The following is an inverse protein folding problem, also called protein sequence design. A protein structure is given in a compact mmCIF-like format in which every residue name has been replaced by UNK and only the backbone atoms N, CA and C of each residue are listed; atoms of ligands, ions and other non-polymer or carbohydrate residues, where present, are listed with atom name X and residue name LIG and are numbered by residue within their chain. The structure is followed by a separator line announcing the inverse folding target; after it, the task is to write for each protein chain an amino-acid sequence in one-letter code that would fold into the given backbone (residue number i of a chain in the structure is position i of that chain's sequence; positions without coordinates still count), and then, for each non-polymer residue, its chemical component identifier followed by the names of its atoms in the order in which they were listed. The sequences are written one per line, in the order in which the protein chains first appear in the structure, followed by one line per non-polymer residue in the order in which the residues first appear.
data_IF_580250380320
#
_entry.id   IF_580250380320
#
_cell.length_a   1.000
_cell.length_b   1.000
_cell.length_c   1.000
_cell.angle_alpha   90.00
_cell.angle_beta   90.00
_cell.angle_gamma   90.00
#
_symmetry.space_group_name_H-M   'P 1'
#
loop_
_entity.id
_entity.type
_entity.pdbx_description
1 polymer ?
#
# COMPACT_ATOMS: atom_id res chain seq x y z
N UNK A 1 5.37 -12.62 -4.85
CA UNK A 1 5.24 -11.30 -5.06
C UNK A 1 5.44 -10.59 -4.59
N UNK A 2 6.65 -8.97 -5.41
CA UNK A 2 6.86 -8.07 -5.10
C UNK A 2 5.85 -6.66 -5.70
N UNK A 3 5.52 -6.22 -4.69
CA UNK A 3 4.74 -4.64 -4.65
C UNK A 3 5.27 -3.72 -4.58
N UNK A 4 5.06 -2.27 -5.14
CA UNK A 4 5.18 -1.48 -4.46
C UNK A 4 4.03 -0.68 -4.92
N UNK A 5 3.39 0.43 -4.05
CA UNK A 5 2.68 0.96 -3.45
C UNK A 5 2.69 2.87 -3.68
N UNK A 6 2.36 3.36 -4.11
CA UNK A 6 2.75 4.74 -4.42
C UNK A 6 2.01 5.73 -3.26
N UNK A 7 0.26 5.60 -3.73
CA UNK A 7 -0.22 6.46 -2.84
C UNK A 7 -1.64 5.78 -2.02
N UNK A 8 -1.96 4.68 -2.32
CA UNK A 8 -3.23 3.83 -1.81
C UNK A 8 -2.95 2.54 -1.21
N UNK A 9 -3.27 1.88 -0.18
CA UNK A 9 -2.80 0.80 0.18
C UNK A 9 -3.24 0.17 -0.53
N UNK A 10 -2.43 -1.35 -0.87
CA UNK A 10 -2.58 -2.17 -1.42
C UNK A 10 -3.63 -3.31 -1.18
N UNK A 11 -4.80 -3.72 -2.19
CA UNK A 11 -5.88 -4.40 -1.47
C UNK A 11 -6.06 -5.25 -0.82
N UNK A 12 -5.02 -6.17 -0.73
CA UNK A 12 -4.62 -7.42 0.05
C UNK A 12 -4.29 -6.65 1.80
N UNK A 13 -3.98 -5.59 1.54
CA UNK A 13 -3.68 -5.16 2.99
C UNK A 13 -4.86 -4.47 3.63
N UNK A 14 -5.62 -4.24 2.86
CA UNK A 14 -7.27 -2.68 3.54
C UNK A 14 -8.11 -3.52 4.48
N UNK A 15 -8.32 -2.81 5.18
CA UNK A 15 -9.23 -2.76 5.96
C UNK A 15 -10.95 -2.92 5.46
N UNK A 16 -11.41 -3.01 5.72
CA UNK A 16 -13.14 -3.06 5.06
C UNK A 16 -13.66 -1.75 4.69
N UNK A 17 -13.88 -1.13 5.97
CA UNK A 17 -13.41 0.25 6.20
C UNK A 17 -12.79 1.49 5.51
N UNK A 18 -11.42 0.58 4.62
CA UNK A 18 -10.51 1.47 4.16
C UNK A 18 -10.70 1.54 2.52
N UNK A 19 -11.04 0.04 2.15
CA UNK A 19 -11.62 -0.37 0.76
C UNK A 19 -13.59 -0.03 0.55
N UNK A 20 -13.86 0.39 1.24
CA UNK A 20 -15.58 0.89 1.32
C UNK A 20 -14.82 2.50 1.27
N UNK A 21 -14.21 3.46 1.79
CA UNK A 21 -14.06 5.01 1.84
C UNK A 21 -13.19 5.28 0.66
N UNK A 22 -12.14 4.06 0.01
CA UNK A 22 -11.90 4.29 -1.61
C UNK A 22 -12.76 4.09 -2.46
N UNK A 23 -13.43 3.01 -2.21
CA UNK A 23 -14.53 2.67 -3.36
C UNK A 23 -15.59 4.26 -3.68
N UNK A 24 -15.91 4.75 -2.44
CA UNK A 24 -17.10 5.72 -2.66
C UNK A 24 -16.50 6.68 -3.16
N UNK A 25 -15.03 7.08 -3.07
CA UNK A 25 -14.09 8.36 -3.45
C UNK A 25 -14.21 8.21 -4.55
N UNK A 26 -14.24 7.10 -5.48
CA UNK A 26 -14.23 6.84 -6.95
C UNK A 26 -15.63 7.10 -7.33
N UNK A 27 -16.78 6.13 -6.75
CA UNK A 27 -17.93 6.75 -7.33
C UNK A 27 -18.88 6.97 -6.09
N UNK A 28 -19.35 8.60 -5.63
CA UNK A 28 -20.04 8.24 -4.54
C UNK A 28 -21.57 8.06 -4.85
N UNK A 29 -21.85 7.40 -5.96
CA UNK A 29 -23.25 7.17 -6.36
C UNK A 29 -23.38 5.33 -6.65
N UNK A 30 -22.29 4.92 -6.24
CA UNK A 30 -22.26 3.28 -6.16
C UNK A 30 -23.51 2.81 -5.64
N UNK A 31 -24.39 1.74 -6.19
CA UNK A 31 -25.63 1.31 -5.31
C UNK A 31 -24.74 0.54 -4.20
N UNK A 32 -25.54 0.51 -2.88
CA UNK A 32 -24.81 -0.10 -1.81
C UNK A 32 -24.94 -2.11 -1.63
N UNK A 33 -25.61 -2.38 -2.59
CA UNK A 33 -25.82 -3.72 -2.93
C UNK A 33 -24.27 -4.06 -3.96
N UNK A 34 -23.56 -3.15 -4.75
CA UNK A 34 -22.28 -3.20 -5.90
C UNK A 34 -21.26 -2.97 -5.13
N UNK A 35 -21.78 -1.81 -3.95
CA UNK A 35 -20.05 -1.58 -2.84
C UNK A 35 -19.84 -2.99 -2.37
N UNK A 36 -20.83 -3.58 -1.58
CA UNK A 36 -20.76 -4.84 -0.53
C UNK A 36 -20.24 -5.83 -0.96
N UNK A 37 -20.89 -6.15 -2.06
CA UNK A 37 -20.26 -7.10 -2.94
C UNK A 37 -18.78 -7.03 -3.67
N UNK A 38 -18.81 -5.87 -4.04
CA UNK A 38 -17.29 -5.26 -3.89
C UNK A 38 -16.30 -5.45 -2.92
N UNK A 39 -16.75 -4.83 -2.00
CA UNK A 39 -16.08 -5.57 -0.41
C UNK A 39 -15.60 -6.66 -0.22
N UNK A 40 -17.05 -7.23 -0.52
CA UNK A 40 -16.66 -8.96 -0.25
C UNK A 40 -15.46 -9.92 -1.08
N UNK A 41 -15.84 -9.16 -2.49
CA UNK A 41 -14.87 -9.91 -3.38
C UNK A 41 -13.25 -9.71 -3.53
N UNK A 42 -13.22 -8.23 -2.43
CA UNK A 42 -12.04 -7.67 -2.29
C UNK A 42 -11.46 -8.26 -0.88
N UNK A 43 -12.12 -9.02 0.01
CA UNK A 43 -12.17 -9.36 1.48
C UNK A 43 -11.41 -11.31 1.15
N UNK A 44 -12.36 -11.56 0.28
CA UNK A 44 -11.93 -12.83 -0.38
C UNK A 44 -10.61 -13.07 -1.00
N UNK A 45 -10.09 -12.50 -1.32
CA UNK A 45 -8.83 -12.14 -2.43
C UNK A 45 -7.87 -11.79 -0.90
N UNK A 46 -8.03 -10.92 -0.26
CA UNK A 46 -6.98 -11.04 0.46
C UNK A 46 -6.61 -12.57 1.90
N UNK A 47 -7.91 -13.10 2.22
CA UNK A 47 -7.71 -14.12 2.75
C UNK A 47 -6.81 -15.43 1.74
N UNK A 48 -6.85 -15.67 0.65
CA UNK A 48 -6.44 -16.22 -0.48
C UNK A 48 -4.94 -15.98 -0.55
N UNK A 49 -4.51 -14.56 -0.48
CA UNK A 49 -3.09 -14.17 -1.30
C UNK A 49 -2.00 -14.42 0.54
N UNK A 50 -3.25 -14.50 1.63
CA UNK A 50 -2.57 -14.71 3.08
C UNK A 50 -2.64 -16.08 3.80
N UNK A 51 -3.18 -16.94 2.77
CA UNK A 51 -3.31 -17.91 3.21
C UNK A 51 -2.09 -19.34 3.82
N UNK A 52 -0.99 -18.69 3.37
CA UNK A 52 0.63 -19.30 3.62
C UNK A 52 1.18 -20.04 2.60
N UNK A 53 2.71 -19.53 2.58
CA UNK A 53 3.54 -20.49 1.64
C UNK A 53 4.23 -20.06 0.18
N UNK A 54 3.93 -18.48 0.50
CA UNK A 54 4.58 -17.77 -0.07
C UNK A 54 5.04 -16.27 0.39
N UNK A 55 5.96 -15.89 -0.32
CA UNK A 55 6.76 -14.63 0.24
C UNK A 55 6.14 -13.69 -0.64
N UNK A 56 5.45 -12.59 0.33
CA UNK A 56 4.70 -11.55 0.00
C UNK A 56 5.69 -10.20 0.32
N UNK A 57 6.05 -9.45 -0.36
CA UNK A 57 7.04 -7.74 -0.34
C UNK A 57 5.89 -6.76 -0.76
N UNK A 58 6.20 -6.24 0.30
CA UNK A 58 5.56 -4.78 0.12
C UNK A 58 6.31 -3.52 0.62
N UNK A 59 6.85 -2.27 -0.57
CA UNK A 59 6.72 -1.26 -0.70
C UNK A 59 6.26 -0.28 -0.22
N UNK A 60 5.65 0.44 0.82
CA UNK A 60 4.81 1.43 0.35
C UNK A 60 5.74 2.67 0.33
N UNK A 61 5.26 3.82 -0.03
CA UNK A 61 5.49 5.07 0.10
C UNK A 61 5.02 5.70 1.08
N UNK A 62 5.63 6.33 1.76
CA UNK A 62 5.22 7.46 3.26
C UNK A 62 3.81 8.08 2.97
N UNK A 63 3.39 8.41 1.63
CA UNK A 63 1.97 8.80 1.59
C UNK A 63 1.14 7.64 1.69
N UNK A 64 1.63 6.44 1.34
CA UNK A 64 0.33 5.50 1.32
C UNK A 64 0.04 5.35 2.75
N UNK A 65 0.84 5.52 4.26
CA UNK A 65 0.28 5.23 5.40
C UNK A 65 -0.14 6.96 6.16
N UNK A 66 0.65 7.62 5.29
CA UNK A 66 -0.55 9.37 5.69
C UNK A 66 -1.19 9.90 5.19
N UNK A 67 -2.12 9.08 4.01
CA UNK A 67 -3.89 9.40 3.24
C UNK A 67 -4.58 9.30 4.40
N UNK A 68 -5.49 10.18 4.85
CA UNK A 68 -6.64 9.98 5.61
C UNK A 68 -7.55 9.56 4.87
N UNK A 69 -7.54 8.04 3.95
CA UNK A 69 -8.55 7.44 3.55
C UNK A 69 -9.63 7.41 4.63
N UNK A 70 -11.14 7.24 4.17
CA UNK A 70 -12.35 7.30 5.04
C UNK A 70 -12.13 8.42 6.63
N UNK A 71 -11.20 8.88 6.98
CA UNK A 71 -10.76 9.86 7.96
C UNK A 71 -10.29 8.80 8.96
N UNK A 72 -9.45 9.88 9.93
CA UNK A 72 -8.80 9.37 11.02
C UNK A 72 -8.91 7.90 11.38
N UNK A 73 -10.11 7.54 11.75
CA UNK A 73 -10.06 6.17 12.73
C UNK A 73 -10.33 5.24 11.79
N UNK A 74 -10.56 5.49 10.62
CA UNK A 74 -10.75 4.29 9.48
C UNK A 74 -8.78 4.12 9.08
N UNK A 75 -8.59 5.22 9.13
CA UNK A 75 -6.85 5.01 9.10
C UNK A 75 -6.00 4.56 9.96
N UNK A 76 -6.36 5.36 10.93
CA UNK A 76 -5.65 4.70 12.49
C UNK A 76 -6.17 2.90 12.68
N UNK A 77 -7.34 2.34 12.36
CA UNK A 77 -7.66 0.60 12.46
C UNK A 77 -6.94 0.11 10.43
N UNK A 78 -6.85 1.07 9.91
CA UNK A 78 -5.69 0.35 8.76
C UNK A 78 -4.53 0.34 8.98
N UNK A 79 -3.68 1.12 10.02
CA UNK A 79 -2.35 1.05 10.36
C UNK A 79 -2.10 0.34 11.10
N UNK A 80 -3.11 -0.28 12.17
CA UNK A 80 -3.24 -1.10 13.23
C UNK A 80 -3.18 -2.55 12.27
N UNK A 81 -3.86 -2.56 11.50
CA UNK A 81 -4.04 -3.99 10.51
C UNK A 81 -2.75 -4.13 9.71
N UNK A 82 -2.06 -3.08 9.52
CA UNK A 82 -1.13 -3.50 8.60
C UNK A 82 0.64 -3.40 9.78
N UNK A 83 0.37 -3.14 10.73
CA UNK A 83 1.12 -3.74 12.01
C UNK A 83 0.62 -4.87 12.51
N UNK A 84 -0.06 -5.46 12.60
CA UNK A 84 -0.51 -6.77 12.32
C UNK A 84 -0.40 -7.65 11.18
N UNK A 85 -0.11 -7.60 10.37
CA UNK A 85 0.54 -8.08 8.80
C UNK A 85 2.09 -8.48 9.25
N UNK A 86 2.77 -7.46 9.55
CA UNK A 86 3.86 -6.97 9.71
C UNK A 86 4.69 -7.98 10.06
N UNK A 87 4.12 -8.55 11.09
CA UNK A 87 4.29 -9.45 11.99
C UNK A 87 4.07 -11.04 11.93
N UNK A 88 3.51 -10.82 10.47
CA UNK A 88 3.38 -12.30 10.01
C UNK A 88 4.26 -12.66 9.25
N UNK A 89 4.74 -14.21 9.37
CA UNK A 89 5.38 -14.79 8.37
C UNK A 89 5.10 -15.00 6.75
N UNK A 90 6.08 -14.56 6.07
CA UNK A 90 5.73 -14.35 4.72
C UNK A 90 5.15 -13.14 4.22
N UNK A 91 4.74 -12.23 5.25
CA UNK A 91 4.57 -10.96 4.89
C UNK A 91 5.46 -9.96 5.02
N UNK A 92 6.32 -9.15 3.66
CA UNK A 92 7.46 -8.16 4.44
C UNK A 92 6.95 -6.99 3.95
N UNK A 93 6.89 -6.21 4.53
CA UNK A 93 6.50 -4.24 4.66
C UNK A 93 7.51 -3.55 5.03
N UNK A 94 7.33 -2.88 3.85
CA UNK A 94 8.68 -2.24 4.20
C UNK A 94 8.26 -0.16 3.76
N UNK A 95 8.54 0.68 4.79
CA UNK A 95 8.05 2.53 4.36
C UNK A 95 9.32 2.98 3.42
N UNK A 96 8.79 3.39 2.39
CA UNK A 96 9.60 4.25 1.65
C UNK A 96 9.28 6.16 2.13
N UNK A 97 10.51 6.64 3.01
CA UNK A 97 9.92 7.83 3.70
C UNK A 97 10.51 8.77 2.64
N UNK A 98 9.46 10.24 3.11
CA UNK A 98 9.51 11.32 1.92
C UNK A 98 10.71 11.52 2.42
N UNK A 99 11.67 11.65 2.79
CA UNK A 99 13.20 12.27 3.26
C UNK A 99 14.42 11.60 1.76
N UNK A 100 13.68 10.10 1.13
CA UNK A 100 14.21 10.14 -0.19
C UNK A 100 14.53 10.67 -1.45
N UNK A 101 13.17 11.41 -1.75
CA UNK A 101 12.74 12.62 -2.37
C UNK A 101 12.69 11.53 -3.76
N UNK A 102 13.76 11.86 -4.72
CA UNK A 102 13.56 11.31 -5.93
C UNK A 102 13.73 9.81 -5.89
N UNK A 103 12.98 8.87 -6.23
CA UNK A 103 12.85 7.64 -6.99
C UNK A 103 12.69 7.20 -7.91
N UNK A 104 13.15 5.81 -8.16
CA UNK A 104 12.51 5.10 -9.09
C UNK A 104 11.24 4.72 -9.54
N UNK A 105 10.80 4.52 -7.96
CA UNK A 105 9.14 4.55 -8.07
C UNK A 105 7.94 5.60 -8.00
N UNK A 106 8.66 6.92 -8.78
CA UNK A 106 7.75 7.82 -8.95
C UNK A 106 7.15 7.88 -10.02
N UNK A 107 6.86 7.03 -10.81
CA UNK A 107 6.33 6.97 -12.05
C UNK A 107 4.85 5.98 -11.91
N UNK A 108 4.61 5.48 -10.51
CA UNK A 108 3.45 4.93 -10.32
C UNK A 108 3.67 3.53 -9.48
N UNK A 109 2.53 2.88 -9.14
CA UNK A 109 2.49 1.33 -8.42
C UNK A 109 3.39 0.42 -9.20
N UNK A 110 3.24 -0.62 -8.82
CA UNK A 110 3.71 -1.54 -9.84
C UNK A 110 3.51 -2.73 -8.87
N UNK A 111 3.25 -4.36 -9.69
CA UNK A 111 3.58 -5.82 -9.22
C UNK A 111 4.28 -6.53 -9.91
N UNK A 112 5.24 -7.22 -9.22
CA UNK A 112 6.01 -8.27 -9.95
C UNK A 112 5.90 -9.78 -9.66
N UNK A 113 5.37 -10.51 -10.12
CA UNK A 113 5.19 -11.93 -9.79
C UNK A 113 6.13 -12.88 -10.44
N UNK A 114 7.13 -13.42 -9.51
CA UNK A 114 7.48 -14.43 -9.86
C UNK A 114 6.81 -15.91 -9.66
N UNK A 115 7.54 -16.89 -10.41
CA UNK A 115 6.91 -18.23 -10.95
C UNK A 115 8.33 -19.10 -11.10
N UNK A 116 8.10 -20.29 -10.98
CA UNK A 116 9.24 -21.38 -10.88
C UNK A 116 9.27 -21.54 -12.58
N UNK A 117 10.52 -21.41 -13.49
CA UNK A 117 10.78 -21.22 -14.80
C UNK A 117 10.33 -21.97 -15.54
N UNK A 118 9.75 -23.66 -14.74
CA UNK A 118 9.51 -24.42 -15.85
C UNK A 118 7.92 -24.05 -15.64
N UNK A 119 7.07 -23.43 -15.06
CA UNK A 119 5.29 -23.39 -14.99
C UNK A 119 4.79 -22.25 -15.91
N UNK A 120 5.71 -21.03 -15.58
CA UNK A 120 5.30 -19.97 -16.56
C UNK A 120 6.18 -18.63 -16.48
N UNK A 121 6.61 -17.58 -16.83
CA UNK A 121 7.12 -16.69 -17.44
C UNK A 121 6.56 -15.62 -15.97
N UNK A 122 7.86 -15.09 -15.64
CA UNK A 122 7.31 -13.60 -14.65
C UNK A 122 6.17 -12.87 -15.12
N UNK A 123 5.67 -12.02 -14.42
CA UNK A 123 4.67 -10.92 -14.86
C UNK A 123 4.37 -10.24 -14.34
N UNK A 124 4.44 -8.67 -14.85
CA UNK A 124 4.62 -7.73 -14.67
C UNK A 124 3.34 -6.80 -14.34
N UNK A 125 2.83 -6.12 -13.67
CA UNK A 125 1.42 -5.60 -13.55
C UNK A 125 1.54 -4.16 -13.38
N UNK A 126 1.20 -3.13 -13.75
CA UNK A 126 1.08 -1.95 -13.89
C UNK A 126 -0.13 -1.06 -13.74
N UNK A 127 -0.69 -0.92 -12.37
CA UNK A 127 -1.84 0.27 -12.27
C UNK A 127 -1.51 1.15 -13.18
N UNK A 128 -2.77 2.01 -13.84
CA UNK A 128 -2.62 2.96 -14.57
C UNK A 128 -4.56 3.74 -14.58
N UNK A 129 -4.22 4.78 -14.60
CA UNK A 129 -6.20 5.44 -14.90
C UNK A 129 -6.63 5.30 -16.02
N UNK A 130 -6.25 5.08 -16.96
CA UNK A 130 -5.91 4.69 -18.21
C UNK A 130 -6.78 3.16 -18.64
N UNK A 131 -6.40 2.51 -17.96
CA UNK A 131 -6.51 0.97 -18.05
C UNK A 131 -5.08 0.24 -17.61
N UNK A 132 -5.01 -0.88 -17.01
CA UNK A 132 -4.19 -2.36 -16.16
C UNK A 132 -3.46 -2.51 -17.38
N UNK A 133 -1.90 -2.81 -17.17
CA UNK A 133 -1.12 -2.87 -17.99
C UNK A 133 -0.71 -3.90 -17.53
N UNK A 134 -0.75 -5.36 -18.42
CA UNK A 134 -0.09 -6.75 -17.64
C UNK A 134 1.03 -7.17 -18.58
N UNK A 135 1.84 -7.35 -18.51
CA UNK A 135 3.03 -7.92 -19.47
C UNK A 135 3.46 -9.31 -18.91
N UNK A 136 3.09 -10.11 -20.33
CA UNK A 136 3.76 -11.52 -19.63
C UNK A 136 4.74 -11.92 -21.00
N UNK A 137 5.83 -12.85 -20.77
CA UNK A 137 6.91 -13.17 -21.61
C UNK A 137 7.42 -11.68 -22.48
N UNK A 138 8.05 -10.96 -21.09
CA UNK A 138 9.09 -9.76 -21.67
C UNK A 138 9.62 -9.96 -20.48
N UNK A 139 10.95 -10.60 -20.74
CA UNK A 139 12.28 -11.03 -19.76
C UNK A 139 12.88 -10.10 -19.34
N UNK A 140 13.17 -9.13 -20.42
CA UNK A 140 13.96 -7.50 -20.00
C UNK A 140 13.27 -6.44 -18.97
N UNK A 141 11.84 -6.22 -19.93
CA UNK A 141 10.69 -5.60 -18.97
C UNK A 141 10.55 -5.65 -17.68
N UNK A 142 10.12 -7.49 -17.25
CA UNK A 142 9.76 -7.54 -16.13
C UNK A 142 11.03 -7.59 -15.15
N UNK A 143 12.68 -7.85 -15.32
CA UNK A 143 13.47 -8.10 -14.90
C UNK A 143 14.14 -6.32 -14.71
N UNK A 144 13.93 -5.64 -15.74
CA UNK A 144 13.66 -4.00 -15.04
C UNK A 144 13.11 -4.03 -13.77
N UNK A 145 12.05 -4.08 -13.62
CA UNK A 145 11.03 -3.66 -12.76
C UNK A 145 11.61 -4.46 -11.09
N UNK A 146 11.90 -5.42 -11.52
CA UNK A 146 12.79 -6.62 -10.41
C UNK A 146 13.85 -5.50 -10.03
N UNK A 147 15.12 -5.36 -10.53
CA UNK A 147 16.03 -4.32 -10.37
C UNK A 147 15.58 -3.51 -9.48
N UNK A 148 14.26 -2.49 -10.29
CA UNK A 148 13.91 -1.44 -9.44
C UNK A 148 12.98 -1.31 -8.02
N UNK A 149 12.42 -2.37 -7.85
CA UNK A 149 12.01 -3.07 -6.38
C UNK A 149 12.97 -2.58 -5.43
N UNK A 150 14.13 -3.65 -5.77
CA UNK A 150 15.29 -3.90 -5.27
C UNK A 150 16.26 -2.61 -5.14
N UNK A 151 16.23 -1.54 -5.58
CA UNK A 151 16.72 -0.23 -5.64
C UNK A 151 15.57 0.48 -4.66
N UNK A 152 14.85 0.35 -4.70
CA UNK A 152 13.58 1.07 -3.72
C UNK A 152 13.73 0.14 -1.97
N UNK A 153 14.10 -0.95 -2.42
CA UNK A 153 14.62 -1.93 -1.36
C UNK A 153 15.37 -1.52 -0.38
N UNK A 154 16.47 -1.01 -0.69
CA UNK A 154 17.28 -0.37 -0.68
C UNK A 154 17.33 1.14 0.20
N UNK A 155 16.64 1.70 0.09
CA UNK A 155 16.03 2.80 0.36
C UNK A 155 15.09 2.85 1.86
N UNK A 156 14.32 1.66 1.62
CA UNK A 156 13.17 1.89 2.09
C UNK A 156 13.73 1.16 3.79
N UNK A 157 12.40 2.03 4.71
CA UNK A 157 12.88 1.31 6.62
C UNK A 157 12.26 -0.03 6.46
N UNK A 158 13.18 -1.41 7.05
CA UNK A 158 12.07 -2.33 6.88
C UNK A 158 12.41 -2.96 8.51
N UNK A 159 13.29 -1.98 9.60
CA UNK A 159 13.11 -2.68 10.96
C UNK A 159 12.46 -1.67 11.71
N UNK A 160 11.69 -2.21 12.77
CA UNK A 160 10.93 -1.56 13.64
C UNK A 160 9.23 -1.27 12.98
N UNK A 161 9.23 -1.61 11.76
CA UNK A 161 7.79 -1.59 11.06
C UNK A 161 6.56 -1.01 11.77
N UNK A 162 6.17 -2.37 12.29
CA UNK A 162 5.16 -2.63 12.77
C UNK A 162 5.26 -1.45 14.42
N UNK A 163 6.09 -1.11 15.06
CA UNK A 163 6.08 0.01 15.62
C UNK A 163 5.82 1.13 15.39
N UNK A 164 6.47 1.66 13.73
CA UNK A 164 6.61 2.76 13.67
C UNK A 164 5.03 2.94 13.34
N UNK A 165 4.17 1.66 12.49
CA UNK A 165 2.78 2.11 12.17
C UNK A 165 2.28 2.24 13.27
N UNK A 166 1.87 1.79 14.24
CA UNK A 166 1.62 2.01 15.42
C UNK A 166 1.67 3.40 15.86
N UNK A 167 2.93 4.02 16.01
CA UNK A 167 3.25 5.41 16.20
C UNK A 167 2.53 6.04 15.74
N UNK A 168 2.48 6.05 14.42
CA UNK A 168 1.67 6.68 13.43
C UNK A 168 0.40 6.58 13.16
N UNK A 169 -0.11 5.47 13.97
CA UNK A 169 -1.90 5.55 14.46
C UNK A 169 -2.15 6.06 15.47
N UNK A 170 -1.50 6.41 16.37
CA UNK A 170 -1.42 7.55 17.22
C UNK A 170 -1.54 8.61 17.25
N UNK A 171 -0.52 9.05 16.15
CA UNK A 171 -0.15 10.61 15.87
C UNK A 171 -1.28 10.94 14.98
N UNK A 172 -1.99 10.02 13.82
CA UNK A 172 -2.97 10.14 13.01
C UNK A 172 -4.26 10.88 13.71
N UNK A 173 -4.81 9.88 14.86
CA UNK A 173 -6.27 10.21 15.49
C UNK A 173 -5.49 11.45 16.56
N UNK A 174 -4.41 11.84 17.18
CA UNK A 174 -4.06 13.31 17.79
C UNK A 174 -4.60 14.35 16.79
N UNK A 175 -4.38 14.44 15.14
CA UNK A 175 -4.85 15.16 14.36
C UNK A 175 -3.67 16.00 14.13
N UNK A 176 -2.55 15.74 14.55
CA UNK A 176 -1.19 16.39 14.51
C UNK A 176 0.01 16.23 13.50
N UNK A 177 -0.57 16.09 11.86
CA UNK A 177 -0.04 15.30 10.86
C UNK A 177 -0.01 15.78 9.33
N UNK A 178 -1.02 16.58 9.73
CA UNK A 178 -1.41 16.88 8.29
C UNK A 178 -1.13 18.36 8.08
N UNK A 179 -1.04 19.02 6.61
CA UNK A 179 -0.76 20.25 6.51
C UNK A 179 -1.68 21.38 6.44
N UNK A 180 -3.32 21.05 7.35
CA UNK A 180 -3.87 22.22 7.92
C UNK A 180 -3.23 23.03 8.93
N UNK A 181 -2.72 21.96 9.81
CA UNK A 181 -2.40 22.24 11.28
C UNK A 181 -1.31 22.99 11.06
N UNK A 182 -0.46 23.24 9.60
CA UNK A 182 0.53 24.07 9.76
C UNK A 182 0.01 25.19 9.22
N UNK A 183 -0.57 25.83 8.60
CA UNK A 183 -1.70 26.83 8.38
C UNK A 183 -2.17 27.53 9.59
N UNK A 184 -2.33 26.82 10.76
CA UNK A 184 -2.71 27.49 11.67
C UNK A 184 -1.72 28.36 12.30
N UNK A 185 -2.06 29.39 12.82
CA UNK A 185 -0.41 30.88 13.04
C UNK A 185 -0.38 30.11 14.48
N UNK A 186 0.98 30.08 14.24
CA UNK A 186 1.77 29.40 15.51
C UNK A 186 1.15 30.27 16.21
N UNK A 187 0.87 29.45 17.72
CA UNK A 187 0.10 30.27 18.72
C UNK A 187 1.14 31.44 19.62
N UNK A 188 0.76 32.59 19.50
CA UNK A 188 1.83 33.29 20.17
C UNK A 188 2.14 32.88 21.70
N UNK A 189 3.18 32.43 21.87
CA UNK A 189 3.82 32.10 23.46
C UNK A 189 3.75 33.40 23.94
N UNK A 190 2.69 33.78 24.91
CA UNK A 190 2.46 34.86 25.86
C UNK A 190 3.65 34.52 26.89
#
# INVERSE_FOLDING_TARGET
MRHYGALLMPGPLQTEEYARAIMLSYDKHIPEESLERSVEVRLARQELLTSGGRELFYILDEAVVRRHVGGRGVMRAQLERLAELSAKPGVNIQILPFSIGAHAGIQGPFSHFEFEADEMPDSLYLENPRGDAYTTNAPEETGRYLERFWELEDLAIKENVGDLLRSLAVRIEDGRDDLETLLEPAAVAE
#
